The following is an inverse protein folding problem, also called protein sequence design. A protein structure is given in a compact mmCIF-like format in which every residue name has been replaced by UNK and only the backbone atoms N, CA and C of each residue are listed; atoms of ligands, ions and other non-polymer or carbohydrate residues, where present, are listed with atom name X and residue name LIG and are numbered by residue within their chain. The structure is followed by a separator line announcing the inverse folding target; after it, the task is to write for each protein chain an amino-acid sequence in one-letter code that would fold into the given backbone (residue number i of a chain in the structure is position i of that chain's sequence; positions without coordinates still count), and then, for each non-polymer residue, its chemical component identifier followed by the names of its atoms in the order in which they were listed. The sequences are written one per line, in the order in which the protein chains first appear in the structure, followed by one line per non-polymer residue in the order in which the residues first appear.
data_IF_219449973526
#
_entry.id   IF_219449973526
#
_cell.length_a   1.000
_cell.length_b   1.000
_cell.length_c   1.000
_cell.angle_alpha   90.00
_cell.angle_beta   90.00
_cell.angle_gamma   90.00
#
_symmetry.space_group_name_H-M   'P 1'
#
loop_
_entity.id
_entity.type
_entity.pdbx_description
1 polymer ?
#
# COMPACT_ATOMS: atom_id res chain seq x y z
N UNK A 1 -22.11 -1.63 -13.15
CA UNK A 1 -21.25 -0.99 -12.11
C UNK A 1 -21.34 0.22 -11.50
N UNK A 2 -20.81 0.70 -10.29
CA UNK A 2 -21.21 1.70 -9.84
C UNK A 2 -19.43 2.37 -10.11
N UNK A 3 -18.96 3.31 -10.32
CA UNK A 3 -18.47 4.09 -10.98
C UNK A 3 -17.78 5.26 -11.03
N UNK A 4 -17.53 6.35 -10.27
CA UNK A 4 -17.46 5.74 -8.87
C UNK A 4 -18.52 5.46 -8.34
N UNK A 5 -18.30 5.04 -6.76
CA UNK A 5 -20.17 4.91 -5.70
C UNK A 5 -21.03 5.72 -6.71
N UNK A 6 -22.15 5.45 -5.86
CA UNK A 6 -23.73 6.25 -6.78
C UNK A 6 -24.12 7.29 -5.93
N UNK A 7 -23.39 7.42 -4.75
CA UNK A 7 -23.47 9.08 -4.11
C UNK A 7 -22.62 9.98 -4.62
N UNK A 8 -21.18 9.35 -5.38
CA UNK A 8 -20.26 10.20 -5.89
C UNK A 8 -20.47 10.60 -6.98
N UNK A 9 -21.02 9.24 -7.60
CA UNK A 9 -21.33 9.54 -9.79
C UNK A 9 -22.51 10.75 -9.72
N UNK A 10 -23.54 10.68 -8.89
CA UNK A 10 -24.66 11.32 -8.95
C UNK A 10 -24.42 12.62 -8.25
N UNK A 11 -23.55 12.94 -7.08
CA UNK A 11 -23.23 13.86 -6.22
C UNK A 11 -24.79 14.56 -5.51
N UNK A 12 -25.22 12.84 -5.17
CA UNK A 12 -26.68 12.65 -4.32
C UNK A 12 -26.55 12.63 -2.97
N UNK A 13 -26.08 12.78 -1.93
CA UNK A 13 -25.49 12.27 -0.21
C UNK A 13 -27.08 12.04 0.02
N UNK A 14 -28.07 12.10 -0.11
CA UNK A 14 -29.49 12.02 0.03
C UNK A 14 -29.87 10.69 -0.37
N UNK A 15 -28.77 9.50 -1.25
CA UNK A 15 -29.29 8.36 -1.52
C UNK A 15 -29.37 7.37 -0.27
N UNK A 16 -29.78 6.22 -0.39
CA UNK A 16 -30.04 5.43 0.75
C UNK A 16 -29.93 3.85 0.49
N UNK A 17 -29.67 3.24 1.19
CA UNK A 17 -29.30 1.62 0.86
C UNK A 17 -30.84 0.91 0.66
N UNK A 18 -31.67 0.93 1.72
CA UNK A 18 -33.45 0.85 1.56
C UNK A 18 -33.22 -1.04 1.56
N UNK A 19 -31.94 -1.45 2.03
CA UNK A 19 -31.90 -2.89 1.95
C UNK A 19 -32.46 -3.80 0.33
N UNK A 20 -30.94 -3.50 -0.45
CA UNK A 20 -30.97 -3.68 -2.07
C UNK A 20 -32.00 -3.27 -3.14
N UNK A 21 -32.96 -2.35 -2.30
CA UNK A 21 -34.06 -2.21 -3.51
C UNK A 21 -33.34 -1.28 -4.57
N UNK A 22 -33.58 -2.03 -5.68
CA UNK A 22 -33.08 -1.63 -7.13
C UNK A 22 -33.41 -0.43 -7.58
N UNK A 23 -34.87 0.35 -7.08
CA UNK A 23 -35.07 1.23 -6.92
C UNK A 23 -34.58 2.62 -5.83
N UNK A 24 -33.67 2.43 -5.08
CA UNK A 24 -33.12 2.79 -4.07
C UNK A 24 -31.83 4.01 -5.06
N UNK A 25 -31.32 3.03 -5.72
CA UNK A 25 -30.40 3.84 -6.55
C UNK A 25 -30.77 4.01 -8.37
N UNK A 26 -30.83 5.67 -8.82
CA UNK A 26 -31.17 5.57 -10.30
C UNK A 26 -30.74 5.13 -10.85
N UNK A 27 -30.85 4.52 -12.31
CA UNK A 27 -29.96 4.30 -13.71
C UNK A 27 -28.84 4.87 -13.71
N UNK A 28 -28.71 5.85 -13.86
CA UNK A 28 -27.91 7.27 -13.99
C UNK A 28 -26.62 7.02 -13.45
N UNK A 29 -26.73 6.38 -11.93
CA UNK A 29 -25.21 5.97 -11.33
C UNK A 29 -24.65 5.01 -12.10
N UNK A 30 -25.80 3.77 -12.79
CA UNK A 30 -24.84 2.54 -13.20
C UNK A 30 -24.06 3.07 -14.83
N UNK A 31 -22.69 2.33 -14.61
CA UNK A 31 -21.78 2.53 -15.66
C UNK A 31 -21.58 1.17 -15.75
N UNK A 32 -21.61 1.06 -17.79
CA UNK A 32 -21.45 -0.36 -18.49
C UNK A 32 -20.02 -0.12 -18.64
N UNK A 33 -19.62 -1.30 -18.29
CA UNK A 33 -18.04 -1.20 -18.94
C UNK A 33 -17.50 -2.51 -19.18
N UNK A 34 -16.75 -2.84 -19.82
CA UNK A 34 -16.20 -4.10 -20.04
C UNK A 34 -15.22 -4.86 -19.07
N UNK A 35 -15.92 -6.19 -18.92
CA UNK A 35 -14.60 -6.28 -18.00
C UNK A 35 -13.67 -7.70 -18.67
N UNK A 36 -12.54 -7.07 -18.39
CA UNK A 36 -11.41 -7.83 -19.26
C UNK A 36 -10.99 -8.85 -18.90
N UNK A 37 -10.47 -9.81 -19.58
CA UNK A 37 -9.59 -11.32 -19.45
C UNK A 37 -10.45 -12.33 -18.91
N UNK A 38 -11.85 -12.25 -18.91
CA UNK A 38 -12.58 -13.14 -18.72
C UNK A 38 -12.58 -14.39 -19.33
N UNK A 39 -13.05 -15.68 -18.66
CA UNK A 39 -12.98 -16.92 -19.38
C UNK A 39 -13.87 -16.87 -20.42
N UNK A 40 -14.27 -17.89 -20.93
CA UNK A 40 -15.64 -18.48 -22.23
C UNK A 40 -16.88 -18.61 -21.51
N UNK A 41 -16.58 -19.11 -20.09
CA UNK A 41 -17.85 -19.76 -19.36
C UNK A 41 -17.17 -20.13 -18.14
N UNK A 42 -18.26 -20.18 -17.13
CA UNK A 42 -17.87 -20.41 -15.51
C UNK A 42 -17.66 -18.89 -14.54
N UNK A 43 -17.41 -19.20 -13.54
CA UNK A 43 -16.49 -18.10 -12.48
C UNK A 43 -15.76 -16.74 -12.84
N UNK A 44 -16.15 -15.72 -12.82
CA UNK A 44 -15.03 -14.25 -12.83
C UNK A 44 -13.75 -14.54 -12.56
N UNK A 45 -13.72 -15.10 -13.32
CA UNK A 45 -11.46 -15.68 -12.94
C UNK A 45 -10.50 -15.09 -14.01
N UNK A 46 -10.24 -14.00 -13.72
CA UNK A 46 -8.81 -13.27 -15.01
C UNK A 46 -7.70 -13.55 -14.48
N UNK A 47 -6.36 -12.98 -15.10
CA UNK A 47 -5.14 -13.04 -14.35
C UNK A 47 -4.78 -12.01 -12.79
N UNK A 48 -5.88 -10.82 -12.93
CA UNK A 48 -5.70 -10.24 -11.87
C UNK A 48 -6.63 -10.42 -10.80
N UNK A 49 -7.87 -11.11 -10.95
CA UNK A 49 -8.81 -11.08 -9.71
C UNK A 49 -9.53 -12.56 -10.46
N UNK A 50 -9.77 -13.22 -9.16
CA UNK A 50 -10.54 -14.33 -8.91
C UNK A 50 -12.23 -14.11 -8.49
N UNK A 51 -13.04 -14.23 -8.56
CA UNK A 51 -14.09 -14.45 -7.94
C UNK A 51 -14.57 -15.67 -7.43
N UNK A 52 -14.72 -15.72 -5.74
CA UNK A 52 -14.78 -16.82 -4.97
C UNK A 52 -15.95 -16.44 -4.17
N UNK A 53 -16.58 -17.80 -3.64
CA UNK A 53 -17.34 -17.82 -2.58
C UNK A 53 -17.24 -18.42 -1.62
N UNK A 54 -16.47 -18.63 -0.49
CA UNK A 54 -15.80 -19.46 0.47
C UNK A 54 -16.31 -18.85 1.80
N UNK A 55 -16.87 -17.60 2.18
CA UNK A 55 -17.47 -17.52 3.49
C UNK A 55 -19.29 -17.24 3.35
N UNK A 56 -19.95 -17.71 4.57
CA UNK A 56 -21.18 -17.55 4.31
C UNK A 56 -21.54 -15.76 3.93
N UNK A 57 -22.34 -15.55 3.58
CA UNK A 57 -23.64 -16.22 2.86
C UNK A 57 -23.44 -16.84 1.10
N UNK A 58 -23.49 -17.97 1.16
CA UNK A 58 -23.43 -18.39 -0.39
C UNK A 58 -24.73 -17.92 -1.52
N UNK A 59 -24.61 -17.47 -2.55
CA UNK A 59 -24.84 -16.69 -2.99
C UNK A 59 -25.47 -17.54 -4.91
N UNK A 60 -26.02 -16.77 -5.57
CA UNK A 60 -25.62 -17.20 -7.07
C UNK A 60 -25.06 -16.31 -7.76
N UNK A 61 -24.14 -17.14 -8.61
CA UNK A 61 -22.92 -16.64 -8.87
C UNK A 61 -23.41 -16.18 -10.16
N UNK A 62 -22.58 -14.86 -10.98
CA UNK A 62 -22.51 -14.72 -12.04
C UNK A 62 -21.87 -16.16 -13.28
N UNK A 63 -22.07 -15.88 -14.10
CA UNK A 63 -21.07 -17.03 -15.42
C UNK A 63 -20.82 -16.21 -16.36
N UNK A 64 -19.61 -16.14 -16.63
CA UNK A 64 -18.57 -15.40 -17.82
C UNK A 64 -19.48 -15.84 -19.27
N UNK A 65 -19.95 -16.55 -19.28
CA UNK A 65 -20.71 -17.07 -20.88
C UNK A 65 -22.18 -16.20 -20.67
N UNK A 66 -22.97 -15.75 -19.64
CA UNK A 66 -24.04 -15.01 -19.62
C UNK A 66 -23.77 -13.41 -19.78
N UNK A 67 -25.15 -12.86 -19.84
CA UNK A 67 -25.43 -11.29 -19.85
C UNK A 67 -24.70 -11.18 -17.98
N UNK A 68 -23.79 -10.18 -17.98
CA UNK A 68 -23.53 -9.67 -16.89
C UNK A 68 -24.23 -8.27 -16.69
N UNK A 69 -24.87 -7.76 -16.80
CA UNK A 69 -25.54 -6.91 -17.07
C UNK A 69 -26.83 -7.05 -15.83
N UNK A 70 -26.14 -6.49 -14.37
CA UNK A 70 -27.20 -6.38 -13.01
C UNK A 70 -27.41 -5.24 -12.65
N UNK A 71 -28.57 -5.28 -11.93
CA UNK A 71 -28.52 -4.21 -10.92
C UNK A 71 -28.79 -4.43 -9.66
N UNK A 72 -28.10 -4.08 -8.77
CA UNK A 72 -27.98 -3.98 -7.76
C UNK A 72 -28.56 -5.31 -6.39
N UNK A 73 -29.86 -5.03 -6.74
CA UNK A 73 -30.85 -6.12 -5.65
C UNK A 73 -30.63 -7.82 -6.44
N UNK A 74 -29.41 -7.88 -7.63
CA UNK A 74 -29.01 -9.15 -7.83
C UNK A 74 -27.37 -9.36 -7.35
N UNK A 75 -27.52 -10.84 -6.68
CA UNK A 75 -25.73 -11.02 -5.70
C UNK A 75 -24.79 -10.65 -7.05
N UNK A 76 -25.28 -11.21 -8.23
CA UNK A 76 -24.10 -11.14 -9.03
C UNK A 76 -23.67 -9.61 -9.45
N UNK A 77 -23.92 -8.69 -9.10
CA UNK A 77 -24.11 -7.49 -9.24
C UNK A 77 -22.26 -6.83 -8.34
N UNK A 78 -22.12 -7.11 -6.88
CA UNK A 78 -21.32 -7.45 -6.28
C UNK A 78 -19.78 -7.77 -6.88
N UNK A 79 -20.40 -9.30 -7.57
CA UNK A 79 -19.58 -10.29 -8.01
C UNK A 79 -18.40 -8.56 -9.69
N UNK A 80 -19.65 -8.50 -10.23
CA UNK A 80 -19.28 -7.86 -11.81
C UNK A 80 -17.87 -6.90 -11.36
N UNK A 81 -18.73 -6.01 -9.88
CA UNK A 81 -18.20 -4.51 -9.39
C UNK A 81 -17.18 -4.82 -9.23
N UNK A 82 -16.48 -5.90 -7.86
CA UNK A 82 -15.28 -6.09 -7.52
C UNK A 82 -14.62 -6.63 -8.51
N UNK A 83 -15.22 -7.19 -9.38
CA UNK A 83 -13.84 -7.58 -10.66
C UNK A 83 -13.45 -6.43 -11.20
N UNK A 84 -14.15 -5.40 -11.07
CA UNK A 84 -14.12 -4.69 -12.53
C UNK A 84 -13.05 -3.31 -11.53
N UNK A 85 -13.38 -3.71 -10.38
CA UNK A 85 -12.31 -2.01 -9.81
C UNK A 85 -11.28 -2.76 -9.21
N UNK A 86 -11.18 -4.09 -9.04
CA UNK A 86 -9.47 -4.77 -8.20
C UNK A 86 -8.88 -4.87 -9.46
N UNK A 87 -9.38 -5.24 -10.74
CA UNK A 87 -8.56 -5.67 -11.46
C UNK A 87 -8.43 -4.28 -12.44
N UNK A 88 -8.91 -2.94 -12.14
CA UNK A 88 -8.70 -1.85 -12.79
C UNK A 88 -7.70 -1.36 -12.27
N UNK A 89 -7.24 -1.45 -10.74
CA UNK A 89 -6.50 -0.81 -9.69
C UNK A 89 -4.83 -1.81 -10.33
N UNK A 90 -5.29 -2.96 -10.57
CA UNK A 90 -3.77 -3.74 -10.81
C UNK A 90 -3.62 -3.43 -12.08
N UNK A 91 -4.08 -3.16 -13.08
CA UNK A 91 -3.63 -2.41 -14.89
C UNK A 91 -3.20 -1.47 -14.23
N UNK A 92 -3.81 -0.42 -13.04
CA UNK A 92 -3.32 1.21 -12.64
C UNK A 92 -1.72 0.83 -11.70
N UNK A 93 -1.04 -0.44 -11.31
CA UNK A 93 -0.18 -0.43 -10.94
C UNK A 93 0.99 -0.89 -12.04
N UNK A 94 0.36 -2.06 -13.03
CA UNK A 94 1.20 -2.00 -14.20
C UNK A 94 1.19 -1.08 -14.80
N UNK A 95 0.53 -0.38 -15.28
CA UNK A 95 0.62 1.09 -15.97
C UNK A 95 1.31 2.13 -15.42
N UNK A 96 2.42 1.89 -14.16
CA UNK A 96 3.34 2.53 -13.24
C UNK A 96 4.36 1.59 -13.43
N UNK A 97 4.50 0.98 -14.36
CA UNK A 97 5.68 -0.07 -14.22
C UNK A 97 5.69 -1.31 -13.53
N UNK A 98 4.87 -1.78 -12.33
CA UNK A 98 5.04 -3.28 -11.57
C UNK A 98 4.62 -4.13 -12.47
N UNK A 99 5.34 -4.61 -13.39
CA UNK A 99 5.18 -5.93 -13.95
C UNK A 99 6.25 -7.03 -14.13
N UNK A 100 6.13 -7.94 -14.54
CA UNK A 100 6.86 -9.27 -14.70
C UNK A 100 7.47 -9.10 -12.99
N UNK A 101 9.04 -9.21 -13.28
CA UNK A 101 9.57 -9.61 -11.77
C UNK A 101 9.84 -8.71 -10.84
N UNK A 102 9.02 -7.39 -11.01
CA UNK A 102 8.69 -6.32 -10.31
C UNK A 102 7.16 -6.21 -10.09
N UNK A 103 6.14 -6.79 -10.51
CA UNK A 103 5.14 -7.20 -10.25
C UNK A 103 4.31 -7.11 -8.42
N UNK A 104 3.38 -5.99 -8.30
CA UNK A 104 2.71 -6.14 -7.14
C UNK A 104 1.49 -6.94 -7.41
N UNK A 105 1.07 -7.57 -5.98
CA UNK A 105 -0.14 -8.41 -6.12
C UNK A 105 -0.17 -9.29 -7.42
N UNK A 106 0.85 -10.07 -7.49
CA UNK A 106 1.89 -11.06 -8.37
C UNK A 106 0.79 -12.14 -9.17
N UNK A 107 -0.47 -12.48 -8.14
CA UNK A 107 -1.40 -13.15 -8.29
C UNK A 107 -2.88 -12.82 -8.67
N UNK A 108 -3.28 -14.22 -9.37
CA UNK A 108 -5.11 -13.51 -9.20
C UNK A 108 -5.64 -13.25 -7.87
N UNK A 109 -6.37 -12.55 -7.69
CA UNK A 109 -6.35 -12.50 -5.79
C UNK A 109 -8.11 -13.08 -5.86
N UNK A 110 -8.03 -13.80 -4.80
CA UNK A 110 -9.60 -14.61 -4.54
C UNK A 110 -10.24 -13.00 -3.88
N UNK A 111 -11.40 -13.10 -4.45
CA UNK A 111 -12.09 -11.87 -3.66
C UNK A 111 -13.87 -13.10 -3.47
N UNK A 112 -14.44 -12.49 -2.56
CA UNK A 112 -14.96 -12.76 -2.06
C UNK A 112 -16.21 -11.73 -1.73
N UNK A 113 -17.21 -11.60 -2.16
CA UNK A 113 -18.17 -10.16 -2.36
C UNK A 113 -18.81 -10.32 -1.50
N UNK A 114 -19.38 -11.59 -1.09
CA UNK A 114 -20.54 -11.75 0.21
C UNK A 114 -19.93 -12.80 1.15
N UNK A 115 -19.40 -12.55 1.79
CA UNK A 115 -18.33 -12.76 3.02
C UNK A 115 -18.83 -12.17 4.31
N UNK A 116 -18.02 -12.50 5.26
CA UNK A 116 -18.12 -12.22 6.64
C UNK A 116 -19.49 -12.84 7.37
N UNK A 117 -20.03 -13.99 7.08
CA UNK A 117 -21.30 -14.05 7.25
C UNK A 117 -22.67 -13.04 7.45
N UNK A 118 -22.65 -12.29 6.49
CA UNK A 118 -23.18 -11.28 6.04
C UNK A 118 -23.18 -9.73 7.33
N UNK A 119 -22.30 -9.48 7.56
CA UNK A 119 -21.47 -8.76 8.66
C UNK A 119 -21.58 -7.32 7.68
N UNK A 120 -21.77 -6.33 8.54
CA UNK A 120 -21.68 -4.83 7.99
C UNK A 120 -19.44 -4.50 8.57
N UNK A 121 -18.79 -5.27 7.55
CA UNK A 121 -17.43 -5.52 7.39
C UNK A 121 -16.88 -5.82 6.24
N UNK A 122 -15.94 -5.36 6.04
CA UNK A 122 -14.80 -5.95 5.18
C UNK A 122 -13.12 -6.17 5.38
N UNK A 123 -12.59 -7.35 5.03
CA UNK A 123 -11.06 -7.06 5.29
C UNK A 123 -10.38 -7.93 4.00
N UNK A 124 -8.98 -7.43 4.21
CA UNK A 124 -7.81 -8.66 3.67
C UNK A 124 -6.93 -9.32 4.64
N UNK A 125 -6.94 -10.68 4.26
CA UNK A 125 -6.70 -12.19 4.81
C UNK A 125 -5.49 -12.39 4.24
N UNK A 126 -4.29 -12.86 4.94
CA UNK A 126 -3.32 -13.25 4.61
C UNK A 126 -2.74 -14.90 5.40
N UNK A 127 -2.39 -15.31 4.75
CA UNK A 127 -1.99 -17.04 5.40
C UNK A 127 -0.68 -17.33 4.62
N UNK A 128 0.01 -16.26 4.16
CA UNK A 128 0.97 -16.82 3.68
C UNK A 128 1.66 -15.15 3.41
N UNK A 129 2.86 -15.02 3.44
CA UNK A 129 3.39 -13.83 3.13
C UNK A 129 3.32 -13.29 2.15
N UNK A 130 3.25 -12.11 2.08
CA UNK A 130 3.03 -12.12 0.39
C UNK A 130 1.81 -12.00 -0.72
N UNK A 131 0.91 -12.71 0.24
CA UNK A 131 -0.42 -12.89 -0.89
C UNK A 131 -1.40 -13.30 0.63
N UNK A 132 -2.60 -13.03 -0.31
CA UNK A 132 -4.27 -13.21 0.46
C UNK A 132 -5.42 -13.20 -0.42
N UNK A 133 -6.18 -12.86 0.67
CA UNK A 133 -7.68 -12.80 -0.28
C UNK A 133 -8.77 -11.51 0.30
N UNK A 134 -9.26 -11.24 0.00
CA UNK A 134 -10.51 -10.11 -0.32
C UNK A 134 -11.40 -10.49 0.35
N UNK A 135 -12.58 -10.57 1.06
CA UNK A 135 -13.87 -10.29 1.42
C UNK A 135 -14.75 -9.40 2.20
N UNK A 136 -15.56 -9.02 1.57
CA UNK A 136 -16.91 -7.96 1.74
C UNK A 136 -18.03 -8.39 2.31
N UNK A 137 -18.57 -8.17 2.82
CA UNK A 137 -19.90 -8.41 3.72
C UNK A 137 -20.87 -7.94 3.42
N UNK A 138 -22.21 -8.22 3.49
CA UNK A 138 -23.64 -7.82 2.76
C UNK A 138 -24.33 -7.19 4.17
N UNK A 139 -23.57 -6.09 5.14
CA UNK A 139 -24.26 -5.78 6.17
C UNK A 139 -24.02 -4.24 6.27
N UNK A 140 -25.79 -3.98 6.05
CA UNK A 140 -25.93 -2.32 6.19
C UNK A 140 -26.26 -2.09 4.22
N UNK A 141 -25.22 -1.54 3.90
CA UNK A 141 -25.05 -0.95 2.26
C UNK A 141 -24.06 -2.45 1.96
N UNK A 142 -23.97 -3.43 0.98
CA UNK A 142 -23.10 -4.05 0.94
C UNK A 142 -21.66 -3.63 0.54
N UNK A 143 -20.79 -3.88 1.13
CA UNK A 143 -19.81 -3.33 0.67
C UNK A 143 -18.70 -3.53 -0.39
N UNK A 144 -19.37 -4.53 -0.94
CA UNK A 144 -19.15 -5.06 -2.46
C UNK A 144 -19.83 -4.20 -3.28
N UNK A 145 -20.32 -2.91 -3.04
CA UNK A 145 -20.94 -2.08 -3.99
C UNK A 145 -20.16 -0.60 -4.03
N UNK A 146 -19.38 -0.08 -2.94
CA UNK A 146 -18.45 0.63 -2.68
C UNK A 146 -17.04 0.67 -3.04
N UNK A 147 -16.74 0.90 -4.12
CA UNK A 147 -15.49 0.61 -4.65
C UNK A 147 -14.34 1.96 -3.85
N UNK A 148 -14.57 2.26 -2.82
CA UNK A 148 -13.81 3.15 -2.18
C UNK A 148 -13.26 2.14 -0.71
N UNK A 149 -14.44 0.91 -0.52
CA UNK A 149 -13.68 -0.10 0.71
C UNK A 149 -13.41 -1.44 -0.14
N UNK A 150 -13.70 -1.69 -1.30
CA UNK A 150 -12.80 -2.34 -2.14
C UNK A 150 -11.29 -2.35 -2.01
N UNK A 151 -10.82 -0.85 -2.87
CA UNK A 151 -9.96 0.14 -2.99
C UNK A 151 -8.82 -0.24 -1.89
N UNK A 152 -9.72 0.15 -0.75
CA UNK A 152 -9.16 0.06 1.17
C UNK A 152 -8.52 -1.09 0.97
N UNK A 153 -9.36 -2.20 0.88
CA UNK A 153 -8.63 -3.74 1.41
C UNK A 153 -7.98 -4.44 0.04
N UNK A 154 -7.78 -3.69 -1.10
CA UNK A 154 -6.81 -3.63 -2.15
C UNK A 154 -5.46 -3.51 -1.57
N UNK A 155 -5.41 -1.79 -1.14
CA UNK A 155 -4.54 -1.29 -0.40
C UNK A 155 -3.73 -1.95 1.04
N UNK A 156 -4.35 -3.11 1.36
CA UNK A 156 -3.94 -4.08 2.52
C UNK A 156 -3.04 -5.36 1.38
N UNK A 157 -3.68 -5.48 0.43
CA UNK A 157 -2.81 -6.46 -0.13
C UNK A 157 -1.58 -5.73 -1.55
N UNK A 158 -1.55 -4.58 -1.37
CA UNK A 158 -0.30 -4.02 -2.10
C UNK A 158 0.70 -4.02 -1.09
N UNK A 159 0.23 -3.28 0.34
CA UNK A 159 1.36 -3.71 0.96
C UNK A 159 1.83 -4.50 1.45
N UNK A 160 0.97 -5.87 1.59
CA UNK A 160 1.12 -6.72 1.93
C UNK A 160 2.39 -7.81 0.62
N UNK A 161 1.60 -7.39 -0.46
CA UNK A 161 2.71 -8.13 -1.67
C UNK A 161 4.38 -7.20 -1.44
N UNK A 162 4.08 -6.05 -0.84
CA UNK A 162 5.58 -5.12 -1.35
C UNK A 162 6.30 -5.49 0.05
N UNK A 163 6.25 -5.77 1.15
CA UNK A 163 6.41 -5.70 2.31
C UNK A 163 5.76 -6.61 3.36
N UNK A 164 5.54 -7.71 3.14
CA UNK A 164 4.89 -9.18 3.72
C UNK A 164 4.95 -8.70 5.28
N UNK A 165 3.99 -8.60 5.93
CA UNK A 165 3.82 -8.55 7.65
C UNK A 165 3.89 -7.13 8.01
N UNK A 166 4.85 -6.16 7.40
CA UNK A 166 5.03 -4.75 7.71
C UNK A 166 4.31 -4.42 8.81
N UNK A 167 2.97 -4.26 8.20
CA UNK A 167 1.64 -3.28 8.79
C UNK A 167 1.00 -3.82 9.36
N UNK A 168 1.11 -5.00 10.30
CA UNK A 168 0.93 -5.71 11.15
C UNK A 168 0.96 -4.99 12.35
N UNK A 169 0.40 -5.47 13.85
CA UNK A 169 0.47 -5.33 14.97
C UNK A 169 -0.87 -4.92 15.63
N UNK A 170 -0.87 -4.44 16.83
CA UNK A 170 -2.35 -3.94 17.96
C UNK A 170 -2.80 -2.80 17.36
N UNK A 171 -4.30 -2.67 18.21
CA UNK A 171 -4.58 -1.36 17.34
C UNK A 171 -4.57 -0.22 17.57
N UNK A 172 -3.40 -0.32 18.54
CA UNK A 172 -2.42 1.05 19.37
C UNK A 172 -1.61 1.18 18.50
N UNK A 173 -1.30 0.08 17.41
CA UNK A 173 0.58 0.65 16.85
C UNK A 173 0.08 1.49 15.39
N UNK A 174 1.42 2.08 15.57
CA UNK A 174 1.85 2.99 14.36
C UNK A 174 1.61 2.09 13.21
N UNK A 175 2.06 1.26 13.26
CA UNK A 175 2.27 -0.22 12.09
C UNK A 175 0.95 -0.14 11.71
N UNK A 176 0.13 -0.63 12.14
CA UNK A 176 -1.54 -0.94 12.01
C UNK A 176 -1.98 0.43 11.28
N UNK A 177 -2.06 1.27 11.91
CA UNK A 177 -2.76 3.08 11.51
C UNK A 177 -2.01 3.41 10.46
N UNK A 178 -1.01 2.89 9.94
CA UNK A 178 0.21 3.07 8.65
C UNK A 178 -0.77 2.33 7.19
N UNK A 179 -1.09 1.08 7.61
CA UNK A 179 -1.74 0.50 7.33
C UNK A 179 -3.16 0.39 6.43
N UNK A 180 -4.24 1.16 7.72
CA UNK A 180 -5.50 1.44 7.60
C UNK A 180 -5.27 3.07 6.71
N UNK A 181 -4.12 4.04 6.98
CA UNK A 181 -3.80 4.83 6.65
C UNK A 181 -3.63 5.08 5.08
N UNK A 182 -2.65 3.57 4.64
CA UNK A 182 -2.56 3.45 2.97
C UNK A 182 -3.97 2.76 2.06
N UNK A 183 -4.72 2.07 2.91
CA UNK A 183 -5.89 1.70 2.30
C UNK A 183 -6.84 3.28 1.62
N UNK A 184 -6.80 4.31 3.06
CA UNK A 184 -7.96 5.12 2.71
C UNK A 184 -7.41 5.70 1.92
N UNK A 185 -5.72 6.00 1.95
CA UNK A 185 -4.95 6.77 0.77
C UNK A 185 -5.20 6.24 -1.00
N UNK A 186 -5.12 4.79 -0.40
CA UNK A 186 -4.87 4.20 -2.04
C UNK A 186 -6.45 4.23 -2.92
N UNK A 187 -7.82 3.88 -2.01
CA UNK A 187 -9.23 4.14 -2.39
C UNK A 187 -8.93 5.62 -2.73
N UNK A 188 -9.00 6.64 -1.97
CA UNK A 188 -8.77 8.27 -2.41
C UNK A 188 -8.15 8.37 -3.51
N UNK A 189 -7.35 7.72 -4.00
CA UNK A 189 -5.88 8.40 -4.97
C UNK A 189 -6.73 7.28 -6.47
N UNK A 190 -7.55 6.49 -6.14
CA UNK A 190 -7.85 5.16 -7.34
C UNK A 190 -9.29 6.05 -7.40
N UNK A 191 -10.24 7.00 -6.98
CA UNK A 191 -11.44 7.59 -7.22
C UNK A 191 -11.56 9.20 -7.53
N UNK A 192 -10.50 9.63 -7.32
CA UNK A 192 -10.35 11.05 -6.99
C UNK A 192 -10.43 11.84 -8.77
N UNK A 193 -10.45 11.30 -9.60
CA UNK A 193 -10.73 12.02 -10.78
C UNK A 193 -11.93 11.49 -11.18
N UNK A 194 -12.50 10.85 -10.88
CA UNK A 194 -13.84 10.75 -10.96
C UNK A 194 -14.96 11.06 -10.49
N UNK A 195 -14.41 11.41 -9.29
CA UNK A 195 -15.12 11.90 -8.17
C UNK A 195 -14.90 13.41 -8.33
N UNK A 196 -14.20 13.96 -8.25
CA UNK A 196 -14.18 15.37 -8.82
C UNK A 196 -15.45 15.60 -10.32
N UNK A 197 -15.02 14.93 -11.28
CA UNK A 197 -15.89 15.37 -12.27
C UNK A 197 -17.61 15.66 -11.96
N UNK A 198 -17.82 14.43 -11.15
CA UNK A 198 -19.11 14.34 -10.75
C UNK A 198 -19.45 16.00 -9.69
N UNK A 199 -18.48 16.41 -9.44
CA UNK A 199 -18.55 17.92 -8.12
C UNK A 199 -18.92 17.39 -6.89
N UNK A 200 -18.77 16.31 -6.66
CA UNK A 200 -18.36 15.69 -5.32
C UNK A 200 -17.38 15.78 -4.59
N UNK A 201 -17.43 16.27 -3.18
CA UNK A 201 -16.06 16.26 -2.42
C UNK A 201 -15.40 14.76 -2.76
N UNK A 202 -14.46 14.94 -2.73
CA UNK A 202 -13.32 14.04 -3.18
C UNK A 202 -12.66 13.31 -2.06
N UNK A 203 -13.01 14.08 -0.88
CA UNK A 203 -11.91 13.32 0.46
C UNK A 203 -12.97 12.80 1.21
N UNK A 204 -14.35 12.12 1.01
CA UNK A 204 -15.04 11.37 1.44
C UNK A 204 -14.45 9.84 1.20
N UNK A 205 -14.20 9.02 2.39
CA UNK A 205 -14.32 7.67 2.15
C UNK A 205 -15.37 6.85 2.42
N UNK A 206 -16.07 6.15 1.38
CA UNK A 206 -17.09 5.58 1.66
C UNK A 206 -18.19 6.15 2.25
N UNK A 207 -18.87 6.84 1.12
CA UNK A 207 -20.43 7.68 1.29
C UNK A 207 -21.00 6.96 1.06
N UNK A 208 -21.05 5.71 -0.10
CA UNK A 208 -22.01 4.89 -0.31
C UNK A 208 -22.58 3.86 1.08
N UNK A 209 -20.95 3.53 1.35
CA UNK A 209 -21.36 2.68 2.23
C UNK A 209 -22.00 2.79 3.52
N UNK A 210 -22.13 4.36 3.80
CA UNK A 210 -22.24 4.79 5.00
C UNK A 210 -24.05 4.97 4.95
N UNK A 211 -24.62 4.55 3.77
CA UNK A 211 -25.89 5.20 3.84
C UNK A 211 -26.98 3.81 3.78
N UNK A 212 -26.90 3.22 4.98
CA UNK A 212 -27.93 2.46 4.92
C UNK A 212 -28.69 2.65 6.49
N UNK A 213 -28.43 3.86 7.34
CA UNK A 213 -28.81 4.32 8.87
C UNK A 213 -30.48 4.25 8.66
N UNK A 214 -31.16 4.12 7.27
CA UNK A 214 -32.78 3.88 7.19
C UNK A 214 -33.18 2.51 6.99
N UNK A 215 -32.47 1.64 7.25
CA UNK A 215 -32.41 -0.17 7.24
C UNK A 215 -32.74 -0.24 8.71
N UNK A 216 -33.90 -1.69 8.43
CA UNK A 216 -33.90 -2.42 9.70
C UNK A 216 -32.54 -2.88 10.51
N UNK A 217 -32.88 -3.23 11.48
CA UNK A 217 -31.88 -3.70 12.23
C UNK A 217 -31.23 -5.04 12.15
N UNK A 218 -31.91 -5.67 11.39
CA UNK A 218 -31.52 -6.72 10.42
C UNK A 218 -29.99 -6.75 10.35
N UNK A 219 -30.16 -5.76 9.11
CA UNK A 219 -28.79 -5.24 8.11
C UNK A 219 -27.84 -4.88 8.63
N UNK A 220 -27.83 -4.66 10.33
CA UNK A 220 -26.46 -4.60 10.84
C UNK A 220 -26.05 -3.14 10.79
N UNK A 221 -26.37 -1.71 10.39
CA UNK A 221 -25.58 -0.87 9.84
C UNK A 221 -24.91 -0.58 10.99
N UNK A 222 -24.05 0.25 10.84
CA UNK A 222 -23.35 0.53 12.05
C UNK A 222 -23.17 2.56 12.16
N UNK A 223 -23.44 3.29 11.37
CA UNK A 223 -23.36 4.41 10.91
C UNK A 223 -24.48 4.71 11.51
N UNK A 224 -24.06 6.55 12.04
CA UNK A 224 -25.42 7.52 12.89
C UNK A 224 -25.92 7.60 11.13
N UNK A 225 -27.55 8.63 12.11
CA UNK A 225 -28.26 9.33 10.79
C UNK A 225 -27.74 10.30 10.67
N UNK A 226 -27.48 10.76 9.12
CA UNK A 226 -26.88 11.88 8.65
C UNK A 226 -25.15 11.96 8.01
N UNK A 227 -24.67 10.10 8.75
CA UNK A 227 -23.09 10.22 8.34
C UNK A 227 -22.85 10.55 6.95
N UNK A 228 -22.00 11.18 6.36
CA UNK A 228 -21.40 11.47 5.32
C UNK A 228 -20.73 10.75 4.77
N UNK A 229 -19.74 9.92 5.27
CA UNK A 229 -19.23 9.08 4.72
C UNK A 229 -18.40 8.10 6.03
N UNK A 230 -17.66 7.25 6.23
CA UNK A 230 -17.17 6.20 7.25
C UNK A 230 -15.90 7.40 7.56
N UNK A 231 -14.85 7.56 6.79
CA UNK A 231 -13.62 8.51 7.12
C UNK A 231 -13.66 10.07 5.92
N UNK A 232 -12.51 10.27 6.26
CA UNK A 232 -12.35 11.70 5.67
C UNK A 232 -10.63 11.50 5.52
N UNK A 233 -9.96 11.72 4.52
CA UNK A 233 -8.56 11.95 4.15
C UNK A 233 -7.89 13.26 4.02
N UNK A 234 -8.94 14.17 4.46
CA UNK A 234 -8.46 15.38 4.60
C UNK A 234 -8.18 16.23 6.04
N UNK A 235 -8.70 15.10 6.78
CA UNK A 235 -8.76 15.35 8.62
C UNK A 235 -7.68 16.17 8.89
N UNK A 236 -7.67 16.93 10.41
CA UNK A 236 -6.47 17.78 10.84
C UNK A 236 -5.40 17.11 12.18
N UNK A 237 -5.80 16.11 11.81
CA UNK A 237 -5.62 14.84 12.93
C UNK A 237 -4.00 15.27 12.88
N UNK A 238 -3.02 15.03 14.15
CA UNK A 238 -1.78 14.88 14.12
C UNK A 238 -1.19 13.84 14.80
N UNK A 239 -0.07 13.87 15.02
CA UNK A 239 0.55 12.77 15.63
C UNK A 239 0.56 13.19 17.53
N UNK A 240 0.11 14.30 17.89
CA UNK A 240 -0.55 14.58 18.82
C UNK A 240 -1.97 14.02 19.31
N UNK A 241 -2.73 13.99 18.04
CA UNK A 241 -3.86 13.09 18.30
C UNK A 241 -3.97 11.58 18.18
N UNK A 242 -2.72 10.80 18.05
CA UNK A 242 -3.00 9.56 17.69
C UNK A 242 -2.98 8.69 19.25
N UNK A 243 -3.78 7.87 19.38
CA UNK A 243 -4.46 7.18 20.39
C UNK A 243 -4.10 6.03 20.49
N UNK A 244 -3.30 5.91 21.68
CA UNK A 244 -2.44 4.62 22.00
C UNK A 244 -3.98 4.08 23.15
N UNK A 245 -4.72 2.94 22.11
CA UNK A 245 -5.62 1.87 22.88
C UNK A 245 -5.60 0.90 22.04
N UNK A 246 -5.83 -0.65 22.58
CA UNK A 246 -5.91 -1.43 21.54
C UNK A 246 -7.97 -1.63 21.62
N UNK A 247 -8.33 -0.83 21.93
CA UNK A 247 -9.21 -0.67 21.19
C UNK A 247 -10.08 -0.97 19.52
N UNK A 248 -10.97 -2.14 19.22
CA UNK A 248 -10.56 -2.19 17.78
C UNK A 248 -11.20 -0.51 17.02
N UNK A 249 -10.99 -0.57 16.14
CA UNK A 249 -11.30 1.29 15.07
C UNK A 249 -10.30 2.14 15.38
N UNK A 250 -9.04 1.41 16.18
CA UNK A 250 -8.44 2.70 16.59
C UNK A 250 -6.92 2.90 15.68
N UNK A 251 -7.08 1.49 14.91
CA UNK A 251 -6.16 2.00 13.85
C UNK A 251 -6.65 2.71 12.89
N UNK A 252 -7.47 2.87 12.33
CA UNK A 252 -8.49 3.63 11.29
C UNK A 252 -8.72 4.71 11.86
N UNK A 253 -8.79 5.35 12.81
CA UNK A 253 -8.77 6.67 13.44
C UNK A 253 -7.59 7.18 13.63
N UNK A 254 -6.43 6.97 13.25
CA UNK A 254 -4.94 6.95 13.67
C UNK A 254 -4.63 7.03 12.08
N UNK A 255 -5.29 6.17 11.14
CA UNK A 255 -4.87 6.25 10.25
C UNK A 255 -5.18 7.25 9.31
N UNK A 256 -5.98 8.11 9.25
CA UNK A 256 -6.42 9.47 8.52
C UNK A 256 -5.19 10.17 8.86
N UNK A 257 -4.16 10.42 9.98
CA UNK A 257 -3.14 11.02 10.20
C UNK A 257 -2.04 10.73 9.05
N UNK A 258 -2.01 9.41 8.50
CA UNK A 258 -1.32 9.24 7.51
C UNK A 258 -1.98 9.70 6.11
N UNK A 259 -3.27 9.35 6.22
CA UNK A 259 -4.01 9.35 4.72
C UNK A 259 -4.32 10.51 4.45
N UNK A 260 -4.03 12.13 5.30
CA UNK A 260 -4.19 13.00 5.19
C UNK A 260 -2.50 13.66 4.61
N UNK A 261 -1.83 13.15 5.34
CA UNK A 261 -0.37 13.02 4.84
C UNK A 261 0.00 13.20 3.12
N UNK A 262 -0.41 11.58 3.00
CA UNK A 262 -0.14 11.26 1.65
C UNK A 262 -1.11 12.33 0.55
N UNK A 263 -2.09 12.75 1.01
CA UNK A 263 -3.51 13.18 0.20
C UNK A 263 -2.95 14.58 -0.05
N UNK A 264 -2.12 15.37 1.06
CA UNK A 264 -1.59 16.69 0.54
C UNK A 264 -0.31 16.34 -0.23
N UNK A 265 -0.13 15.56 -0.12
CA UNK A 265 1.45 15.31 -1.23
C UNK A 265 0.35 15.25 -2.87
N UNK A 266 -0.02 14.11 -3.31
CA UNK A 266 -0.97 14.04 -4.01
C UNK A 266 -1.53 15.35 -4.73
N UNK A 267 -2.39 15.78 -3.82
CA UNK A 267 -2.97 17.63 -4.19
C UNK A 267 -1.76 18.50 -4.82
N UNK A 268 -0.10 18.16 -5.08
CA UNK A 268 0.57 19.25 -5.05
C UNK A 268 1.57 18.33 -6.45
N UNK A 269 1.52 16.92 -6.57
CA UNK A 269 2.97 16.34 -7.47
C UNK A 269 2.11 15.69 -8.34
N UNK A 270 0.40 15.44 -8.12
CA UNK A 270 -0.47 14.81 -8.95
C UNK A 270 -0.53 13.11 -8.49
N UNK A 271 -1.17 12.63 -9.14
CA UNK A 271 -1.59 11.06 -8.74
C UNK A 271 -0.21 10.39 -9.15
N UNK A 272 -0.20 10.07 -10.44
CA UNK A 272 0.99 9.02 -11.01
C UNK A 272 2.41 9.18 -10.21
N UNK A 273 2.56 10.19 -9.87
CA UNK A 273 3.78 10.76 -8.54
C UNK A 273 3.71 10.24 -7.46
N UNK A 274 2.45 10.48 -6.88
CA UNK A 274 2.28 10.44 -5.33
C UNK A 274 2.25 9.01 -5.02
N UNK A 275 1.52 8.45 -6.05
CA UNK A 275 1.35 7.01 -5.84
C UNK A 275 2.46 5.99 -5.99
N UNK A 276 3.35 6.30 -7.00
CA UNK A 276 4.93 6.15 -7.43
C UNK A 276 6.00 6.10 -6.04
N UNK A 277 5.87 7.22 -5.64
CA UNK A 277 6.53 7.57 -4.13
C UNK A 277 5.75 6.74 -3.00
N UNK A 278 4.70 7.06 -2.73
CA UNK A 278 4.09 5.93 -1.99
C UNK A 278 4.16 4.57 -2.33
N UNK A 279 4.33 3.85 -2.68
CA UNK A 279 4.45 2.43 -3.40
C UNK A 279 5.89 2.14 -3.68
N UNK A 280 7.10 3.07 -3.98
CA UNK A 280 8.37 3.34 -3.96
C UNK A 280 8.80 3.20 -2.21
N UNK A 281 8.58 4.33 -1.55
CA UNK A 281 8.39 4.59 -0.21
C UNK A 281 8.13 2.99 0.71
N UNK A 282 7.60 2.20 0.35
CA UNK A 282 6.60 1.01 1.29
C UNK A 282 7.93 -0.15 0.67
N UNK A 283 8.83 -0.39 -0.53
CA UNK A 283 9.92 -1.10 -0.26
C UNK A 283 10.66 -1.34 0.48
N UNK A 284 10.94 -2.57 1.55
CA UNK A 284 11.67 -2.58 2.30
C UNK A 284 11.16 -1.75 3.73
N UNK A 285 10.12 -2.00 4.06
CA UNK A 285 9.88 -1.38 5.01
C UNK A 285 10.01 -2.36 6.02
N UNK A 286 10.39 -2.08 7.48
CA UNK A 286 10.52 -3.23 8.22
C UNK A 286 9.74 -3.97 8.82
N UNK A 287 9.21 -4.62 9.65
CA UNK A 287 8.20 -4.96 10.46
C UNK A 287 7.94 -3.72 11.43
N UNK A 288 6.47 -3.51 11.69
CA UNK A 288 6.12 -3.13 13.07
C UNK A 288 6.84 -1.34 12.33
N UNK A 289 6.92 -1.07 11.30
CA UNK A 289 7.21 0.50 11.01
C UNK A 289 7.02 1.70 11.56
N UNK A 290 7.63 2.62 12.23
CA UNK A 290 7.35 4.21 12.65
C UNK A 290 6.75 4.63 11.73
N UNK A 291 5.23 5.84 12.10
CA UNK A 291 5.50 6.97 10.94
C UNK A 291 6.37 7.83 10.27
N UNK A 292 7.89 8.12 11.32
CA UNK A 292 8.90 9.24 11.36
C UNK A 292 9.59 8.18 10.14
N UNK A 293 9.80 7.01 10.29
CA UNK A 293 10.34 6.12 9.62
C UNK A 293 9.64 5.97 8.16
N UNK A 294 8.83 5.60 8.02
CA UNK A 294 8.03 5.78 6.49
C UNK A 294 7.92 6.98 5.73
N UNK A 295 8.18 8.10 6.31
CA UNK A 295 7.75 9.94 5.98
C UNK A 295 9.45 9.82 5.44
N UNK A 296 10.29 9.00 6.81
CA UNK A 296 11.71 9.31 5.89
C UNK A 296 11.78 8.05 4.45
N UNK A 297 11.24 7.14 4.81
CA UNK A 297 11.25 6.27 3.21
C UNK A 297 10.80 6.96 2.10
N UNK A 298 9.72 7.54 1.95
CA UNK A 298 8.46 8.57 1.32
C UNK A 298 9.98 9.80 0.81
N UNK A 299 10.37 10.38 1.50
CA UNK A 299 11.65 11.70 1.32
C UNK A 299 13.04 10.77 0.33
N UNK A 300 13.57 8.91 0.77
CA UNK A 300 14.33 8.59 0.02
C UNK A 300 13.97 8.55 -1.61
N UNK A 301 12.88 7.69 -1.41
CA UNK A 301 12.32 7.41 -2.81
C UNK A 301 11.97 8.72 -3.65
N UNK A 302 11.54 9.69 -2.95
CA UNK A 302 11.58 10.87 -4.02
C UNK A 302 13.35 11.60 -4.61
N UNK A 303 14.19 11.06 -3.48
CA UNK A 303 15.74 11.26 -3.78
C UNK A 303 16.04 10.41 -4.69
N UNK A 304 15.74 9.30 -5.03
CA UNK A 304 16.02 8.45 -6.06
C UNK A 304 15.49 8.04 -7.20
N UNK A 305 14.44 9.12 -7.54
CA UNK A 305 13.56 8.63 -8.80
C UNK A 305 13.30 10.36 -9.58
N UNK A 306 13.26 11.28 -8.40
CA UNK A 306 13.61 12.71 -9.31
C UNK A 306 13.86 13.66 -8.18
N UNK A 307 15.48 13.02 -7.70
CA UNK A 307 16.28 13.64 -7.39
C UNK A 307 16.12 14.57 -6.24
N UNK A 308 15.20 14.44 -5.57
CA UNK A 308 14.36 15.31 -4.35
C UNK A 308 13.50 16.45 -4.85
N UNK A 309 13.24 16.49 -6.45
CA UNK A 309 12.39 17.37 -6.59
C UNK A 309 11.17 17.48 -5.61
N UNK A 310 10.81 16.89 -5.22
CA UNK A 310 9.25 17.01 -4.25
C UNK A 310 9.48 16.59 -2.67
N UNK A 311 10.69 16.64 -1.69
CA UNK A 311 11.35 16.74 -0.54
C UNK A 311 10.37 18.17 -0.13
N UNK A 312 10.32 19.10 -0.47
CA UNK A 312 9.97 20.24 -0.11
C UNK A 312 8.72 20.06 0.68
N UNK A 313 7.32 19.57 -0.44
CA UNK A 313 6.26 18.96 -0.58
C UNK A 313 6.18 18.24 0.71
N UNK A 314 6.41 16.94 0.36
CA UNK A 314 6.21 15.50 1.43
C UNK A 314 6.70 16.21 2.98
N UNK A 315 7.83 16.84 2.73
CA UNK A 315 8.78 17.74 4.10
C UNK A 315 6.93 18.48 5.02
N UNK A 316 6.62 19.37 3.71
CA UNK A 316 5.56 20.05 4.51
C UNK A 316 4.34 19.52 5.16
N UNK A 317 3.50 18.39 4.10
CA UNK A 317 2.64 17.56 4.82
C UNK A 317 3.03 16.81 5.76
N UNK A 318 4.24 16.21 5.54
CA UNK A 318 4.61 15.74 7.14
C UNK A 318 4.44 15.93 8.53
N UNK A 319 5.33 17.65 8.51
CA UNK A 319 5.46 18.16 9.42
C UNK A 319 4.42 18.92 10.17
N UNK A 320 3.02 18.98 9.07
CA UNK A 320 1.85 19.68 9.14
C UNK A 320 1.02 18.44 10.13
N UNK A 321 1.75 17.31 9.84
CA UNK A 321 0.68 16.37 11.06
C UNK A 321 1.59 15.81 11.96
N UNK A 322 2.66 16.85 12.46
CA UNK A 322 3.74 16.14 13.65
C UNK A 322 4.45 14.93 13.40
N UNK A 323 4.64 14.09 11.98
CA UNK A 323 5.39 13.05 11.74
C UNK A 323 6.99 13.41 11.59
N UNK A 324 7.11 14.11 11.23
CA UNK A 324 8.38 14.84 10.96
C UNK A 324 8.43 16.04 11.72
N UNK A 325 9.92 16.28 12.25
CA UNK A 325 10.57 17.81 12.47
C UNK A 325 11.07 18.15 11.90
N UNK A 326 11.20 19.79 11.39
CA UNK A 326 11.63 20.71 10.36
C UNK A 326 13.40 20.30 10.34
N UNK A 327 14.03 19.25 11.73
CA UNK A 327 15.47 18.79 11.68
C UNK A 327 15.51 17.48 10.62
N UNK A 328 14.59 16.86 10.80
CA UNK A 328 14.15 15.00 9.66
C UNK A 328 14.17 16.30 8.50
N UNK A 329 13.77 16.90 8.18
CA UNK A 329 13.25 17.68 6.64
C UNK A 329 14.65 18.10 6.02
N UNK A 330 15.36 18.26 6.81
CA UNK A 330 16.73 19.15 6.20
C UNK A 330 18.28 18.62 7.23
N UNK A 331 18.12 16.98 7.60
CA UNK A 331 18.49 16.56 7.48
C UNK A 331 18.57 15.26 6.28
N UNK A 332 19.62 15.09 5.29
CA UNK A 332 20.03 14.49 4.47
C UNK A 332 19.98 13.69 5.49
N UNK A 333 19.66 12.07 5.32
CA UNK A 333 19.60 10.93 5.81
C UNK A 333 20.60 10.62 6.26
N UNK A 334 20.42 10.87 7.82
CA UNK A 334 22.13 10.29 8.52
C UNK A 334 21.93 8.68 8.43
N UNK A 335 22.80 8.60 6.97
CA UNK A 335 22.96 7.51 6.46
C UNK A 335 21.66 7.01 5.48
N UNK A 336 22.06 7.25 4.22
CA UNK A 336 20.79 7.04 3.60
C UNK A 336 20.53 5.35 3.21
N UNK A 337 19.47 4.89 3.87
CA UNK A 337 19.19 3.64 3.40
C UNK A 337 19.05 3.14 2.55
N UNK A 338 19.81 2.45 1.70
CA UNK A 338 20.10 1.93 0.15
C UNK A 338 19.64 0.59 0.18
N UNK A 339 18.58 0.03 -0.39
CA UNK A 339 18.37 -1.30 -0.63
C UNK A 339 18.93 -1.72 -2.26
N UNK A 340 19.68 -2.72 -2.16
CA UNK A 340 20.12 -3.49 -3.08
C UNK A 340 19.82 -5.10 -3.09
N UNK A 341 19.01 -5.50 -4.66
CA UNK A 341 18.64 -6.54 -4.24
C UNK A 341 19.20 -6.88 -5.52
N UNK A 342 19.76 -8.64 -5.58
CA UNK A 342 20.69 -9.55 -6.08
C UNK A 342 19.39 -9.58 -7.63
N UNK A 343 19.66 -9.80 -8.56
CA UNK A 343 19.42 -10.14 -9.69
C UNK A 343 19.17 -11.51 -9.75
N UNK A 344 20.02 -12.35 -9.05
CA UNK A 344 19.93 -13.68 -9.13
C UNK A 344 19.37 -14.35 -8.30
N UNK A 345 18.22 -15.18 -8.15
CA UNK A 345 17.32 -15.53 -7.81
C UNK A 345 17.11 -17.65 -7.88
N UNK A 346 16.50 -18.42 -7.15
CA UNK A 346 16.61 -20.08 -7.33
C UNK A 346 17.55 -20.50 -7.87
N UNK A 347 18.98 -20.27 -7.57
CA UNK A 347 20.71 -20.62 -7.77
C UNK A 347 20.32 -21.83 -6.76
N UNK A 348 20.77 -23.28 -7.69
CA UNK A 348 20.88 -24.18 -6.33
C UNK A 348 22.66 -24.68 -7.05
N UNK A 349 22.69 -25.11 -5.86
CA UNK A 349 24.06 -25.58 -6.24
C UNK A 349 25.34 -25.86 -4.67
N UNK A 350 26.18 -26.58 -4.36
CA UNK A 350 27.00 -26.35 -3.53
C UNK A 350 27.92 -25.67 -2.89
N UNK A 351 28.20 -24.99 -3.88
CA UNK A 351 29.16 -23.97 -3.93
C UNK A 351 28.63 -22.67 -5.36
N UNK A 352 27.59 -21.55 -4.66
CA UNK A 352 27.12 -20.46 -5.23
C UNK A 352 27.80 -19.41 -4.69
N UNK A 353 27.76 -18.27 -5.72
CA UNK A 353 28.74 -16.91 -5.52
C UNK A 353 27.83 -16.51 -6.67
N UNK A 354 26.54 -15.53 -5.65
CA UNK A 354 25.80 -14.28 -6.41
C UNK A 354 26.35 -12.99 -6.07
N UNK A 355 26.17 -11.97 -6.98
CA UNK A 355 26.61 -10.45 -7.01
C UNK A 355 26.05 -9.56 -7.22
N UNK A 356 26.23 -8.21 -6.33
CA UNK A 356 25.51 -7.26 -6.71
C UNK A 356 26.59 -6.24 -7.36
N UNK A 357 25.64 -5.24 -8.23
CA UNK A 357 26.48 -3.95 -8.69
C UNK A 357 26.53 -2.79 -7.98
N UNK A 358 26.93 -1.99 -7.26
CA UNK A 358 26.70 -0.72 -6.25
C UNK A 358 27.44 0.14 -6.82
N UNK A 359 26.51 0.77 -7.12
CA UNK A 359 27.56 2.47 -7.95
C UNK A 359 28.05 3.72 -6.52
N UNK A 360 27.57 3.69 -5.73
CA UNK A 360 26.99 4.35 -4.89
C UNK A 360 28.77 4.05 -3.47
N UNK A 361 29.23 5.44 -4.20
CA UNK A 361 30.92 5.64 -3.50
C UNK A 361 30.87 5.64 -1.83
N UNK A 362 29.71 5.75 -1.51
CA UNK A 362 29.97 6.39 0.38
C UNK A 362 30.50 5.49 0.78
N UNK A 363 30.77 5.79 2.12
CA UNK A 363 31.40 4.82 3.13
C UNK A 363 30.29 4.48 3.77
N UNK A 364 29.74 3.52 4.11
CA UNK A 364 29.08 2.17 4.90
C UNK A 364 29.32 2.79 6.44
N UNK A 365 28.31 2.85 6.85
CA UNK A 365 27.67 3.78 8.12
C UNK A 365 27.45 2.27 9.10
N UNK A 366 26.44 1.44 8.13
CA UNK A 366 25.74 0.29 8.31
C UNK A 366 25.58 -0.67 7.74
N UNK A 367 25.53 -2.13 7.44
CA UNK A 367 25.59 -2.51 6.89
C UNK A 367 24.32 -3.96 7.27
N UNK A 368 23.10 -4.36 6.50
CA UNK A 368 22.49 -5.60 6.79
C UNK A 368 22.35 -6.34 5.65
N UNK A 369 22.23 -7.63 5.67
CA UNK A 369 22.39 -8.74 4.56
C UNK A 369 21.18 -9.48 5.21
N UNK A 370 19.92 -9.65 4.11
CA UNK A 370 19.08 -10.78 4.00
C UNK A 370 19.24 -11.37 3.36
N UNK A 371 19.57 -13.33 3.83
CA UNK A 371 19.54 -14.19 2.82
C UNK A 371 18.41 -15.31 3.27
N UNK A 372 17.47 -15.18 1.93
CA UNK A 372 16.53 -16.74 2.11
C UNK A 372 17.35 -17.80 1.09
N UNK A 373 17.87 -19.22 2.18
CA UNK A 373 18.27 -20.09 1.78
C UNK A 373 17.81 -21.58 2.18
N UNK A 374 17.53 -22.12 0.93
CA UNK A 374 16.72 -23.49 1.50
C UNK A 374 18.19 -24.79 1.77
N UNK A 375 18.09 -25.01 3.01
CA UNK A 375 18.77 -26.22 3.40
C UNK A 375 20.28 -25.42 4.27
N UNK A 376 21.27 -26.24 4.74
CA UNK A 376 22.24 -25.44 5.54
C UNK A 376 23.52 -25.49 4.96
N UNK A 377 23.74 -23.76 4.71
CA UNK A 377 25.01 -23.72 4.28
C UNK A 377 25.71 -22.27 5.11
N UNK A 378 27.45 -22.51 4.61
CA UNK A 378 28.34 -21.53 5.52
C UNK A 378 27.94 -20.35 4.30
N UNK A 379 27.38 -19.21 4.68
CA UNK A 379 27.28 -17.59 4.03
C UNK A 379 28.52 -16.89 4.21
N UNK A 380 29.10 -16.61 3.38
CA UNK A 380 30.06 -15.17 3.44
C UNK A 380 29.61 -13.98 2.09
N UNK A 381 29.51 -13.04 2.97
CA UNK A 381 29.43 -11.81 2.33
C UNK A 381 30.96 -11.11 1.73
N UNK A 382 30.89 -11.14 0.85
CA UNK A 382 32.32 -10.45 0.15
C UNK A 382 32.16 -8.80 -0.67
N UNK A 383 32.66 -8.19 0.11
CA UNK A 383 32.76 -6.85 -0.59
C UNK A 383 33.46 -6.48 -1.81
N UNK A 384 33.25 -5.06 -2.17
CA UNK A 384 34.31 -4.89 -3.34
C UNK A 384 36.07 -4.79 -3.46
N UNK A 385 35.90 -4.54 -1.97
CA UNK A 385 37.52 -4.70 -1.85
C UNK A 385 38.08 -5.88 -1.61
N UNK A 386 37.46 -7.15 -1.75
CA UNK A 386 37.60 -8.28 -0.85
C UNK A 386 37.86 -8.33 0.57
N UNK A 387 37.24 -7.90 1.14
CA UNK A 387 37.06 -7.57 2.65
C UNK A 387 35.50 -8.72 2.88
N UNK A 388 36.19 -9.68 3.48
CA UNK A 388 35.11 -11.00 3.70
C UNK A 388 34.36 -11.29 5.15
N UNK A 389 33.29 -11.33 5.06
CA UNK A 389 32.45 -11.70 6.54
C UNK A 389 31.04 -12.75 6.66
N UNK A 390 31.46 -12.96 7.67
CA UNK A 390 30.41 -13.71 8.04
C UNK A 390 28.89 -12.64 8.36
N UNK A 391 27.83 -13.52 8.36
CA UNK A 391 26.46 -12.79 8.15
C UNK A 391 26.32 -11.80 9.46
N UNK A 392 27.03 -12.49 10.44
CA UNK A 392 26.76 -12.27 12.18
C UNK A 392 27.88 -10.94 12.39
N UNK A 393 28.97 -10.58 11.97
CA UNK A 393 29.98 -10.17 12.15
C UNK A 393 30.44 -8.95 11.05
N UNK A 394 29.31 -8.03 10.80
CA UNK A 394 29.33 -7.11 9.67
C UNK A 394 30.02 -6.28 9.71
N UNK A 395 30.55 -5.61 10.95
CA UNK A 395 31.39 -4.49 11.60
C UNK A 395 32.69 -4.26 10.55
N UNK A 396 33.14 -5.26 9.40
CA UNK A 396 34.38 -4.94 9.34
C UNK A 396 34.25 -4.07 7.73
N UNK A 397 32.92 -3.81 7.08
CA UNK A 397 32.26 -3.26 6.26
C UNK A 397 32.37 -1.73 6.70
N UNK A 398 32.00 -1.35 7.65
CA UNK A 398 32.27 0.15 8.52
C UNK A 398 33.24 1.18 8.10
N UNK A 399 32.89 2.35 7.39
CA UNK A 399 33.86 3.08 6.63
C UNK A 399 34.48 3.25 5.56
N UNK A 400 33.98 1.99 4.81
CA UNK A 400 34.61 1.60 3.43
C UNK A 400 33.37 1.89 2.59
N UNK A 401 34.24 2.14 1.14
CA UNK A 401 33.21 2.42 -0.11
C UNK A 401 31.92 1.47 -0.42
N UNK A 402 31.38 1.40 -0.50
CA UNK A 402 29.81 0.72 -0.93
C UNK A 402 30.18 0.45 -2.42
N UNK A 403 30.74 1.00 -2.95
CA UNK A 403 31.15 1.03 -4.49
C UNK A 403 31.88 -0.25 -5.00
N UNK A 404 31.34 -0.95 -6.27
CA UNK A 404 32.00 -1.98 -6.49
C UNK A 404 30.68 -3.21 -6.80
N UNK A 405 31.39 -4.46 -6.50
CA UNK A 405 31.26 -5.58 -6.86
C UNK A 405 30.97 -6.24 -5.70
N UNK A 406 29.47 -6.97 -4.92
CA UNK A 406 29.85 -7.46 -3.59
C UNK A 406 29.05 -8.89 -4.36
N UNK A 407 29.84 -9.59 -3.53
CA UNK A 407 29.19 -11.80 -3.90
C UNK A 407 28.92 -12.04 -2.40
N UNK A 408 28.04 -12.59 -2.46
CA UNK A 408 27.18 -13.65 -1.51
C UNK A 408 27.85 -14.69 -1.97
N UNK A 409 29.10 -15.48 -1.11
CA UNK A 409 29.40 -16.90 -1.12
C UNK A 409 28.32 -17.75 -0.38
N UNK A 410 28.29 -18.40 -0.72
CA UNK A 410 27.10 -19.69 -0.27
C UNK A 410 27.74 -21.10 -0.38
N UNK A 411 28.30 -21.93 0.83
CA UNK A 411 29.11 -23.34 0.28
C UNK A 411 27.91 -23.99 1.49
N UNK A 412 28.01 -25.37 0.41
CA UNK A 412 27.31 -26.06 1.92
C UNK A 412 27.71 -27.47 1.27
N UNK A 413 27.67 -28.65 2.22
CA UNK A 413 28.37 -30.24 1.99
C UNK A 413 27.11 -30.88 1.28
N UNK A 414 25.98 -30.45 0.84
CA UNK A 414 24.78 -31.13 0.01
C UNK A 414 24.12 -29.58 -0.94
N UNK A 415 23.75 -29.77 -1.67
CA UNK A 415 23.04 -29.01 -3.22
C UNK A 415 22.07 -28.23 -2.12
N UNK A 416 22.16 -26.96 -1.98
CA UNK A 416 21.60 -25.55 -1.53
C UNK A 416 20.90 -24.77 -2.41
N UNK A 417 19.32 -24.32 -1.98
CA UNK A 417 18.62 -23.25 -3.00
C UNK A 417 19.10 -22.13 -2.22
N UNK A 418 19.63 -21.42 -2.87
CA UNK A 418 19.75 -20.09 -2.88
C UNK A 418 18.27 -19.26 -3.03
N UNK A 419 17.64 -18.63 -2.55
CA UNK A 419 15.80 -18.24 -3.16
C UNK A 419 16.30 -16.49 -3.66
N UNK A 420 16.86 -15.82 -2.12
CA UNK A 420 17.23 -14.25 -2.44
C UNK A 420 18.02 -14.09 -1.64
N UNK A 421 18.75 -12.86 -1.86
CA UNK A 421 19.48 -12.40 -1.16
C UNK A 421 19.84 -10.74 -1.43
N UNK A 422 19.51 -9.92 -0.38
CA UNK A 422 19.68 -8.25 -0.17
C UNK A 422 20.57 -7.61 0.66
N UNK A 423 21.17 -6.44 0.03
CA UNK A 423 21.97 -5.72 0.81
C UNK A 423 21.21 -4.89 1.56
N UNK A 424 21.64 -4.36 2.48
CA UNK A 424 20.82 -2.88 3.26
C UNK A 424 21.73 -1.95 3.67
N UNK A 425 22.26 -0.99 2.81
CA UNK A 425 23.34 -0.28 2.95
C UNK A 425 22.75 1.14 3.43
N UNK A 426 23.59 1.63 4.94
CA UNK A 426 23.52 3.02 5.97
C UNK A 426 24.80 3.32 5.16
N UNK A 427 24.53 4.45 4.32
CA UNK A 427 25.62 5.01 3.57
C UNK A 427 26.05 6.25 4.46
N UNK A 428 26.62 6.69 4.86
CA UNK A 428 27.72 7.66 5.48
C UNK A 428 27.24 8.91 5.02
N UNK A 429 26.40 9.79 5.36
CA UNK A 429 25.94 10.91 4.81
C UNK A 429 27.14 12.04 4.78
N UNK A 430 27.04 12.58 4.00
CA UNK A 430 28.10 14.15 3.57
C UNK A 430 28.49 14.60 4.44
N UNK A 431 29.72 14.79 4.75
CA UNK A 431 29.96 16.49 5.87
C UNK A 431 29.72 17.42 4.97
N UNK A 432 28.84 18.43 5.27
CA UNK A 432 28.69 19.68 4.70
C UNK A 432 30.16 20.12 4.82
N UNK A 433 30.55 20.94 3.69
CA UNK A 433 32.07 21.57 3.73
C UNK A 433 31.55 23.18 5.23
N UNK A 434 32.72 22.79 6.17
CA UNK A 434 32.76 23.91 6.81
C UNK A 434 33.10 24.88 6.00
N UNK A 435 31.84 26.15 6.24
CA UNK A 435 31.97 27.03 5.61
C UNK A 435 32.87 27.92 6.42
N UNK A 436 34.29 27.96 6.30
CA UNK A 436 35.57 28.51 6.64
C UNK A 436 35.81 29.85 5.99
N UNK A 437 35.14 30.67 7.20
CA UNK A 437 35.54 32.11 7.30
C UNK A 437 33.71 32.90 6.76
N UNK A 438 32.74 33.14 7.87
CA UNK A 438 31.95 34.29 8.24
C UNK A 438 32.90 35.26 8.94
N UNK A 439 33.05 35.96 8.14
CA UNK A 439 34.18 37.29 8.99
C UNK A 439 32.88 38.33 8.99
N UNK A 440 33.13 38.66 10.28
CA UNK A 440 32.20 39.73 10.90
C UNK A 440 32.30 41.08 9.94
N UNK A 441 30.54 41.49 9.56
CA UNK A 441 30.85 42.77 9.56
C UNK A 441 29.89 43.31 10.09
N UNK A 442 30.07 44.22 11.09
CA UNK A 442 29.18 45.12 11.85
C UNK A 442 29.18 46.23 10.50
N UNK A 443 28.24 47.06 10.26
CA UNK A 443 28.03 47.90 9.87
C UNK A 443 26.63 48.51 10.98
N UNK A 444 27.44 49.03 11.80
CA UNK A 444 26.79 50.90 12.39
C UNK A 444 26.32 52.02 11.13
N UNK A 445 25.11 52.12 11.15
CA UNK A 445 24.59 53.73 11.20
C UNK A 445 23.14 53.21 11.05
#
# INVERSE_FOLDING_TARGET
MFDPNPVAKLNRPDLQDQADAASAVPDAAYSTVELLDLPASGPLAGPNVQIVDTQLPRTAHADASQSLMFDRSQPQFEEVNTYFHIDRSQRYLQSLGYTGARRIVGYAIPVDPHAANGTDNSFFVTDTPGTGALFFGDGGTDDAEDPDIMLHEFGHAIQESIAPGAFGGSSSSESRALGEGFGDYWSFSSTYEQTIVSGRDPFCIGDWDARCWLDDASQACGYPSGADCLRRVDGTKTMANFIVSDTPGTEHKNGEIWSSALREIFMKVGKRTADTLVLEGTFGAPIGPTFTLMAQKLLAADGALNGGANSGVICSAMTARGILSSVDCTSAPRGELTFFQSPEHGVTGTNIASTIAITDSRAIQNLNVNVAVAGDAQITLIGPDGTRAKLQSLDSFRGRSAAGMWTLSVISTAPVTLTSWSLVIVSAGDRQPVCGRCRSSRLRR
#
